data_IF_085994713028
#
_entry.id   IF_085994713028
#
_cell.length_a   1.000
_cell.length_b   1.000
_cell.length_c   1.000
_cell.angle_alpha   90.00
_cell.angle_beta   90.00
_cell.angle_gamma   90.00
#
_symmetry.space_group_name_H-M   'P 1'
#
loop_
_entity.id
_entity.type
_entity.pdbx_description
1 polymer ?
#
# COMPACT_ATOMS: atom_id res chain seq x y z
N UNK A 1 1.64 -41.00 15.58
CA UNK A 1 1.36 -40.53 14.21
C UNK A 1 2.45 -39.54 14.00
N UNK A 2 3.24 -39.18 13.37
CA UNK A 2 4.52 -38.30 12.93
C UNK A 2 3.90 -36.65 13.12
N UNK A 3 4.79 -36.12 13.89
CA UNK A 3 4.16 -34.90 14.09
C UNK A 3 5.01 -34.11 12.73
N UNK A 4 3.97 -33.50 12.18
CA UNK A 4 4.08 -32.49 10.92
C UNK A 4 5.08 -31.58 11.29
N UNK A 5 6.07 -31.72 10.97
CA UNK A 5 6.69 -30.29 11.20
C UNK A 5 6.29 -28.88 10.90
N UNK A 6 6.34 -28.36 12.04
CA UNK A 6 5.40 -26.77 11.88
C UNK A 6 5.92 -26.08 10.44
N UNK A 7 7.36 -26.33 10.11
CA UNK A 7 8.30 -25.90 9.24
C UNK A 7 7.42 -26.45 7.54
N UNK A 8 6.85 -27.24 7.95
CA UNK A 8 5.97 -28.36 6.70
C UNK A 8 4.77 -27.73 6.25
N UNK A 9 3.77 -27.32 7.74
CA UNK A 9 2.47 -26.41 7.52
C UNK A 9 2.71 -25.18 6.96
N UNK A 10 3.47 -24.52 7.11
CA UNK A 10 3.81 -23.04 6.66
C UNK A 10 4.41 -23.38 5.53
N UNK A 11 5.33 -23.98 5.07
CA UNK A 11 5.54 -23.92 3.48
C UNK A 11 4.65 -24.45 2.42
N UNK A 12 3.88 -25.15 3.10
CA UNK A 12 2.30 -25.54 2.32
C UNK A 12 1.48 -24.12 2.25
N UNK A 13 1.05 -23.48 3.32
CA UNK A 13 0.67 -22.32 2.91
C UNK A 13 0.80 -21.09 2.28
N UNK A 14 2.64 -21.10 2.27
CA UNK A 14 3.22 -20.53 1.30
C UNK A 14 2.58 -20.37 0.19
N UNK A 15 2.77 -21.89 -0.51
CA UNK A 15 2.99 -22.58 -1.90
C UNK A 15 1.47 -21.75 -2.16
N UNK A 16 0.49 -21.92 -1.47
CA UNK A 16 -0.75 -21.64 -1.75
C UNK A 16 -0.95 -20.26 -1.93
N UNK A 17 -0.50 -19.18 -1.15
CA UNK A 17 -0.40 -17.96 -1.25
C UNK A 17 0.67 -17.98 -2.62
N UNK A 18 1.48 -18.26 -3.04
CA UNK A 18 1.93 -17.97 -4.07
C UNK A 18 1.41 -18.14 -5.64
N UNK A 19 0.76 -19.40 -5.41
CA UNK A 19 -0.53 -20.07 -6.30
C UNK A 19 -1.21 -18.72 -6.83
N UNK A 20 -1.75 -18.23 -5.39
CA UNK A 20 -3.11 -17.23 -5.19
C UNK A 20 -2.71 -15.73 -6.04
N UNK A 21 -1.40 -15.46 -5.64
CA UNK A 21 -0.66 -14.29 -6.25
C UNK A 21 -0.01 -14.34 -7.97
N UNK A 22 0.07 -15.85 -8.08
CA UNK A 22 0.09 -15.76 -10.18
C UNK A 22 -0.90 -15.91 -10.35
N UNK A 23 -2.14 -16.54 -9.74
CA UNK A 23 -3.53 -16.40 -10.42
C UNK A 23 -3.98 -14.44 -10.49
N UNK A 24 -4.11 -14.10 -9.37
CA UNK A 24 -4.40 -12.90 -9.18
C UNK A 24 -3.96 -11.88 -10.21
N UNK A 25 -2.57 -12.25 -10.50
CA UNK A 25 -1.83 -11.32 -11.60
C UNK A 25 -2.34 -11.46 -13.06
N UNK A 26 -3.01 -12.79 -13.44
CA UNK A 26 -3.31 -13.56 -14.68
C UNK A 26 -4.96 -13.09 -14.86
N UNK A 27 -5.50 -12.71 -13.80
CA UNK A 27 -6.99 -12.35 -14.02
C UNK A 27 -7.49 -11.74 -13.10
N UNK A 28 -8.74 -10.77 -12.91
CA UNK A 28 -9.30 -10.02 -11.98
C UNK A 28 -9.61 -10.73 -10.89
N UNK A 29 -9.13 -10.34 -9.58
CA UNK A 29 -9.60 -10.76 -7.68
C UNK A 29 -10.78 -11.20 -7.76
N UNK A 30 -11.83 -10.31 -8.37
CA UNK A 30 -13.52 -11.18 -8.03
C UNK A 30 -13.51 -12.67 -9.06
N UNK A 31 -12.91 -12.57 -10.07
CA UNK A 31 -13.05 -13.92 -10.71
C UNK A 31 -12.23 -15.55 -10.20
N UNK A 32 -11.42 -14.73 -9.18
CA UNK A 32 -10.66 -15.82 -8.77
C UNK A 32 -11.33 -17.17 -8.01
N UNK A 33 -11.41 -17.78 -8.36
CA UNK A 33 -11.77 -19.31 -7.29
C UNK A 33 -11.35 -20.18 -6.46
N UNK A 34 -11.62 -20.67 -5.90
CA UNK A 34 -10.49 -22.29 -5.09
C UNK A 34 -10.31 -23.33 -6.25
N UNK A 35 -11.08 -23.27 -7.21
CA UNK A 35 -10.52 -24.28 -8.18
C UNK A 35 -9.12 -23.64 -8.80
N UNK A 36 -9.29 -22.62 -9.40
CA UNK A 36 -8.08 -21.89 -10.06
C UNK A 36 -6.56 -22.34 -8.90
N UNK A 37 -7.14 -21.75 -7.83
CA UNK A 37 -5.75 -22.08 -6.25
C UNK A 37 -5.28 -23.51 -7.26
N UNK A 38 -6.03 -24.30 -6.55
CA UNK A 38 -6.03 -25.99 -6.72
C UNK A 38 -5.25 -26.26 -7.87
N UNK A 39 -5.57 -25.55 -9.51
CA UNK A 39 -5.11 -25.97 -10.67
C UNK A 39 -3.23 -25.37 -10.29
N UNK A 40 -3.28 -24.34 -9.84
CA UNK A 40 -2.44 -23.46 -10.25
C UNK A 40 -1.07 -23.80 -9.31
N UNK A 41 -1.62 -24.98 -7.85
CA UNK A 41 -0.48 -25.46 -6.87
C UNK A 41 -0.83 -26.32 -7.49
N UNK A 42 -1.62 -27.49 -8.34
CA UNK A 42 -1.01 -28.75 -8.43
C UNK A 42 -1.31 -29.64 -7.29
N UNK A 43 -2.39 -29.15 -6.14
CA UNK A 43 -2.35 -29.84 -5.25
C UNK A 43 -4.20 -30.39 -5.07
N UNK A 44 -4.19 -31.05 -4.29
CA UNK A 44 -5.60 -31.97 -4.57
C UNK A 44 -6.56 -30.79 -3.75
N UNK A 45 -7.71 -30.95 -4.19
CA UNK A 45 -9.15 -30.29 -3.24
C UNK A 45 -8.58 -29.85 -2.22
N UNK A 46 -8.58 -31.11 -1.62
CA UNK A 46 -8.82 -31.68 -0.24
C UNK A 46 -8.02 -31.02 0.93
N UNK A 47 -6.45 -31.21 0.09
CA UNK A 47 -4.93 -30.12 0.53
C UNK A 47 -4.83 -28.81 0.56
N UNK A 48 -5.57 -28.40 -0.14
CA UNK A 48 -5.86 -26.66 -0.32
C UNK A 48 -6.88 -26.29 0.44
N UNK A 49 -7.72 -26.96 0.63
CA UNK A 49 -9.27 -26.55 1.95
C UNK A 49 -8.71 -27.19 3.15
N UNK A 50 -7.92 -27.72 3.12
CA UNK A 50 -7.39 -27.99 5.19
C UNK A 50 -6.49 -26.88 5.32
N UNK A 51 -6.18 -25.78 4.56
CA UNK A 51 -5.67 -24.80 4.92
C UNK A 51 -5.97 -23.65 4.85
N UNK A 52 -7.23 -23.62 3.71
CA UNK A 52 -7.82 -21.98 3.67
C UNK A 52 -9.51 -22.62 3.27
N UNK A 53 -10.32 -22.52 3.99
CA UNK A 53 -11.75 -22.75 3.72
C UNK A 53 -12.67 -22.58 2.70
N UNK A 54 -12.10 -21.13 2.21
CA UNK A 54 -12.70 -20.26 1.22
C UNK A 54 -11.53 -18.91 0.41
N UNK A 55 -12.02 -18.65 -0.41
CA UNK A 55 -11.38 -17.83 -1.26
C UNK A 55 -10.70 -16.22 -0.32
N UNK A 56 -11.34 -16.03 0.72
CA UNK A 56 -11.46 -14.83 1.40
C UNK A 56 -10.35 -15.19 2.04
N UNK A 57 -10.89 -16.43 2.71
CA UNK A 57 -9.41 -16.96 3.83
C UNK A 57 -7.51 -16.46 2.99
N UNK A 58 -8.10 -17.16 1.47
CA UNK A 58 -6.67 -16.78 1.14
C UNK A 58 -6.50 -15.51 0.49
N UNK A 59 -7.38 -14.41 -0.05
CA UNK A 59 -7.03 -13.13 0.08
C UNK A 59 -6.86 -12.19 1.14
N UNK A 60 -7.11 -12.33 2.92
CA UNK A 60 -6.47 -12.14 3.97
C UNK A 60 -5.38 -12.35 4.07
N UNK A 61 -5.07 -14.00 4.14
CA UNK A 61 -4.17 -14.22 4.17
C UNK A 61 -2.24 -13.59 3.10
N UNK A 62 -3.25 -13.42 1.95
CA UNK A 62 -2.26 -13.13 1.01
C UNK A 62 -1.38 -11.44 1.57
N UNK A 63 -2.68 -10.62 1.77
CA UNK A 63 -2.85 -9.23 2.42
C UNK A 63 -1.87 -9.34 3.74
N UNK A 64 -2.02 -10.05 4.86
CA UNK A 64 -1.12 -9.94 5.49
C UNK A 64 0.19 -10.39 5.83
N UNK A 65 0.23 -11.48 4.49
CA UNK A 65 1.64 -11.50 3.91
C UNK A 65 2.54 -10.32 3.34
N UNK A 66 1.57 -9.47 2.59
CA UNK A 66 2.44 -8.17 1.94
C UNK A 66 2.69 -7.04 2.92
N UNK A 67 1.49 -6.68 3.88
CA UNK A 67 2.34 -6.31 5.06
C UNK A 67 3.35 -6.41 6.02
N UNK A 68 3.66 -7.50 5.61
CA UNK A 68 4.79 -8.22 6.57
C UNK A 68 6.62 -8.14 5.33
N UNK A 69 5.81 -8.47 4.03
CA UNK A 69 7.22 -7.87 3.50
C UNK A 69 7.82 -6.99 3.42
N UNK A 70 6.96 -5.73 3.30
CA UNK A 70 7.37 -4.58 3.22
C UNK A 70 7.70 -3.97 4.43
N UNK A 71 8.33 -4.32 5.42
CA UNK A 71 8.50 -3.83 6.72
C UNK A 71 9.63 -2.89 6.83
N UNK A 72 9.20 -1.31 6.65
CA UNK A 72 9.74 -0.34 6.69
C UNK A 72 9.21 0.47 7.38
N UNK A 73 8.57 -0.05 8.84
CA UNK A 73 8.51 0.48 10.37
C UNK A 73 9.78 1.34 10.85
N UNK A 74 11.02 0.30 10.91
CA UNK A 74 11.99 0.91 11.43
C UNK A 74 12.42 2.11 10.92
N UNK A 75 12.53 2.05 9.19
CA UNK A 75 12.90 3.32 8.56
C UNK A 75 12.42 4.19 8.94
N UNK A 76 11.01 4.41 8.69
CA UNK A 76 10.09 5.58 9.09
C UNK A 76 10.12 5.93 10.30
N UNK A 77 10.40 5.10 11.19
CA UNK A 77 10.44 5.54 12.97
C UNK A 77 11.85 5.77 13.18
N UNK A 78 13.26 6.23 12.15
CA UNK A 78 14.58 6.69 12.15
C UNK A 78 14.38 8.17 11.42
N UNK A 79 13.31 8.16 10.72
CA UNK A 79 13.51 9.27 9.72
C UNK A 79 12.86 10.36 10.41
N UNK A 80 11.68 10.02 11.42
CA UNK A 80 10.66 10.93 12.21
C UNK A 80 11.35 11.20 13.85
N UNK A 81 12.42 10.28 14.24
CA UNK A 81 13.48 10.74 15.09
C UNK A 81 14.72 11.02 14.66
N UNK A 82 14.92 11.86 13.92
CA UNK A 82 15.68 12.19 13.50
C UNK A 82 15.85 13.99 13.87
N UNK A 83 17.03 14.76 13.99
CA UNK A 83 17.31 15.70 14.67
C UNK A 83 17.66 17.18 13.66
N UNK A 84 17.40 16.58 11.98
CA UNK A 84 17.30 17.32 10.84
C UNK A 84 15.88 18.29 10.78
N UNK A 85 15.88 19.22 10.26
CA UNK A 85 15.04 20.26 9.54
C UNK A 85 13.73 19.33 9.10
N UNK A 86 12.04 19.72 9.97
CA UNK A 86 11.21 19.64 10.13
C UNK A 86 10.90 19.27 8.22
N UNK A 87 11.25 19.81 7.65
CA UNK A 87 11.15 20.02 6.03
C UNK A 87 11.93 18.57 5.10
N UNK A 88 13.16 18.51 6.29
CA UNK A 88 14.20 17.40 5.40
C UNK A 88 13.13 16.54 5.87
N UNK A 89 12.97 15.76 6.85
CA UNK A 89 12.13 14.75 7.27
C UNK A 89 11.01 14.71 6.54
N UNK A 90 10.06 15.66 6.34
CA UNK A 90 9.08 15.14 5.40
C UNK A 90 9.39 14.61 3.67
N UNK A 91 10.09 15.59 3.36
CA UNK A 91 10.75 15.06 2.03
C UNK A 91 11.35 13.57 1.97
N UNK A 92 11.96 13.25 2.93
CA UNK A 92 12.60 11.69 3.22
C UNK A 92 11.41 11.05 3.62
N UNK A 93 10.37 11.02 4.36
CA UNK A 93 9.22 10.17 4.45
C UNK A 93 8.76 9.84 2.86
N UNK A 94 8.24 11.20 2.27
CA UNK A 94 8.02 10.87 0.69
C UNK A 94 8.94 10.40 -0.08
N UNK A 95 9.96 10.31 0.19
CA UNK A 95 11.15 9.61 -0.70
C UNK A 95 10.91 7.92 -0.16
N UNK A 96 10.85 7.61 0.74
CA UNK A 96 10.53 5.97 1.44
C UNK A 96 8.90 5.65 0.53
N UNK A 97 8.06 5.99 0.26
CA UNK A 97 6.91 5.75 -0.74
C UNK A 97 7.55 5.74 -1.96
N UNK A 98 7.87 6.75 -2.42
CA UNK A 98 8.30 6.74 -3.71
C UNK A 98 9.00 5.97 -4.20
N UNK A 99 10.31 5.57 -3.33
CA UNK A 99 11.03 4.30 -3.67
C UNK A 99 10.49 2.89 -3.89
N UNK A 100 9.30 2.90 -3.19
CA UNK A 100 8.76 1.40 -3.21
C UNK A 100 7.61 1.44 -3.82
N UNK A 101 6.93 3.03 -4.24
CA UNK A 101 5.59 2.73 -4.76
C UNK A 101 5.87 1.75 -6.03
N UNK A 102 6.74 1.97 -6.63
CA UNK A 102 6.86 1.52 -8.25
C UNK A 102 6.97 -0.40 -8.28
N UNK A 103 7.62 -0.96 -6.87
CA UNK A 103 8.06 -1.91 -6.75
C UNK A 103 6.28 -2.91 -6.52
N UNK A 104 6.03 -2.54 -5.50
CA UNK A 104 4.78 -2.65 -4.62
C UNK A 104 3.87 -2.76 -5.55
N UNK A 105 3.50 -1.47 -6.25
CA UNK A 105 2.23 -1.20 -7.26
C UNK A 105 2.42 -2.49 -8.34
N UNK A 106 3.48 -2.65 -8.98
CA UNK A 106 3.99 -3.63 -10.10
C UNK A 106 3.12 -5.54 -9.88
N UNK A 107 3.21 -5.14 -8.18
CA UNK A 107 2.16 -7.22 -8.09
C UNK A 107 1.26 -6.68 -7.50
N UNK A 108 1.70 -6.33 -5.91
CA UNK A 108 0.88 -6.22 -4.69
C UNK A 108 -0.41 -5.13 -5.12
N UNK A 109 0.21 -4.51 -5.46
CA UNK A 109 -1.16 -2.99 -5.90
C UNK A 109 -2.24 -3.09 -6.59
N UNK A 110 -2.36 -3.90 -7.43
CA UNK A 110 -2.95 -4.53 -8.28
C UNK A 110 -4.19 -5.42 -7.37
N UNK A 111 -3.74 -6.63 -6.89
CA UNK A 111 -4.47 -7.28 -5.87
C UNK A 111 -5.19 -6.28 -5.13
N UNK A 112 -4.30 -5.49 -4.41
CA UNK A 112 -4.51 -4.64 -3.21
C UNK A 112 -6.14 -3.90 -3.60
N UNK A 113 -5.85 -3.24 -5.09
CA UNK A 113 -6.50 -2.49 -5.93
C UNK A 113 -7.96 -2.93 -5.70
N UNK A 114 -7.80 -4.01 -6.49
CA UNK A 114 -9.25 -5.19 -6.66
C UNK A 114 -9.78 -5.57 -5.62
N UNK A 115 -9.23 -6.39 -4.87
CA UNK A 115 -9.76 -6.84 -3.47
C UNK A 115 -10.48 -5.19 -2.75
N UNK A 116 -9.70 -4.42 -2.37
CA UNK A 116 -10.80 -2.90 -2.14
C UNK A 116 -12.20 -2.31 -2.93
N UNK A 117 -11.73 -2.65 -3.97
CA UNK A 117 -12.95 -2.65 -4.84
C UNK A 117 -14.23 -3.74 -4.52
N UNK A 118 -13.64 -5.34 -4.90
CA UNK A 118 -14.50 -6.41 -4.32
C UNK A 118 -14.88 -6.19 -2.97
N UNK A 119 -14.54 -5.63 -1.83
CA UNK A 119 -15.38 -5.34 -0.80
C UNK A 119 -15.64 -4.26 -0.46
N UNK A 120 -15.71 -3.39 -1.67
CA UNK A 120 -16.30 -2.30 -1.15
C UNK A 120 -17.60 -2.24 -1.44
N UNK A 121 -18.44 -3.43 -2.62
CA UNK A 121 -19.33 -3.46 -2.89
C UNK A 121 -20.48 -4.66 -1.70
N UNK A 122 -19.79 -5.02 -1.16
CA UNK A 122 -20.16 -5.98 0.02
C UNK A 122 -19.79 -5.64 1.73
N UNK A 123 -20.37 -4.45 2.38
CA UNK A 123 -20.05 -4.19 3.40
C UNK A 123 -19.79 -5.16 4.24
N UNK A 124 -20.57 -6.41 4.25
CA UNK A 124 -20.57 -7.36 5.50
C UNK A 124 -18.94 -8.30 4.86
N UNK A 125 -18.58 -8.34 3.98
CA UNK A 125 -17.63 -9.04 3.52
C UNK A 125 -16.47 -7.99 3.86
N UNK A 126 -16.16 -6.94 3.84
CA UNK A 126 -15.57 -5.83 3.94
C UNK A 126 -15.16 -5.69 5.40
N UNK A 127 -16.02 -5.58 6.43
CA UNK A 127 -16.13 -5.45 7.66
C UNK A 127 -15.17 -7.27 8.17
N UNK A 128 -15.64 -8.50 7.46
CA UNK A 128 -15.18 -9.33 7.70
C UNK A 128 -13.55 -9.47 7.33
N UNK A 129 -13.47 -9.31 6.44
CA UNK A 129 -12.32 -8.50 5.49
C UNK A 129 -10.97 -8.15 6.58
N UNK A 130 -11.61 -6.98 7.00
CA UNK A 130 -11.12 -5.74 7.49
C UNK A 130 -10.72 -6.21 9.34
N UNK A 131 -11.60 -7.22 10.44
CA UNK A 131 -11.46 -8.10 11.34
C UNK A 131 -10.22 -8.88 11.25
N UNK A 132 -9.96 -9.36 10.10
CA UNK A 132 -9.13 -10.52 9.67
C UNK A 132 -7.28 -9.84 9.52
N UNK A 133 -7.50 -9.33 8.61
CA UNK A 133 -6.24 -8.03 8.65
C UNK A 133 -5.69 -7.56 9.87
N UNK A 134 -4.78 -8.24 10.19
CA UNK A 134 -4.25 -8.10 11.35
C UNK A 134 -3.15 -7.32 11.67
N UNK A 135 -2.33 -6.88 10.34
CA UNK A 135 -1.35 -5.95 10.27
C UNK A 135 -1.46 -4.42 9.96
N UNK A 136 -1.50 -3.47 10.64
CA UNK A 136 -1.70 -2.24 10.11
C UNK A 136 -0.74 -2.13 8.65
N UNK A 137 -1.07 -1.97 7.63
CA UNK A 137 -0.15 -1.55 6.32
C UNK A 137 0.91 -0.65 6.89
N UNK A 138 1.96 -0.64 5.91
CA UNK A 138 3.45 0.27 6.31
C UNK A 138 2.48 1.81 6.15
N UNK A 139 1.79 1.85 5.43
CA UNK A 139 1.02 3.10 4.96
C UNK A 139 0.20 4.12 5.62
N UNK A 140 -0.58 3.29 5.98
CA UNK A 140 -1.28 3.84 7.13
C UNK A 140 -0.17 3.77 8.34
N UNK A 141 0.61 3.78 8.34
CA UNK A 141 1.73 3.31 9.95
C UNK A 141 2.35 5.01 9.41
N UNK A 142 2.78 5.21 8.56
CA UNK A 142 3.86 6.33 7.30
C UNK A 142 3.02 7.58 7.37
N UNK A 143 1.57 7.23 7.06
CA UNK A 143 0.53 8.30 7.20
C UNK A 143 0.42 8.58 8.66
N UNK A 144 0.07 7.84 9.49
CA UNK A 144 -0.04 8.24 10.33
C UNK A 144 0.76 8.95 11.58
N UNK A 145 2.16 8.46 11.54
CA UNK A 145 3.64 9.17 11.68
C UNK A 145 3.94 10.57 11.01
N UNK A 146 3.11 10.54 9.93
CA UNK A 146 3.29 12.05 8.67
C UNK A 146 2.14 13.39 9.27
N UNK A 147 1.34 12.47 9.60
CA UNK A 147 0.24 13.37 10.68
C UNK A 147 0.51 13.98 11.89
N UNK A 148 0.78 13.01 12.59
CA UNK A 148 1.31 13.30 14.04
C UNK A 148 1.96 14.31 13.83
N UNK A 149 2.94 14.24 13.19
CA UNK A 149 4.44 15.18 13.28
C UNK A 149 4.50 16.54 12.93
N UNK A 150 3.16 16.77 11.51
CA UNK A 150 2.85 18.28 11.12
C UNK A 150 2.08 18.45 11.94
N UNK A 151 1.02 18.00 12.48
CA UNK A 151 0.43 18.56 13.79
C UNK A 151 1.00 18.90 14.96
N UNK A 152 1.96 18.29 15.70
CA UNK A 152 2.99 18.37 16.26
C UNK A 152 4.17 19.93 15.94
N UNK A 153 4.39 20.00 14.73
CA UNK A 153 5.42 20.57 14.38
C UNK A 153 4.32 22.20 14.21
N UNK A 154 3.03 21.98 14.04
CA UNK A 154 2.36 23.03 13.86
C UNK A 154 2.07 23.69 15.50
N UNK A 155 2.11 22.79 16.14
CA UNK A 155 1.34 23.23 17.53
C UNK A 155 2.84 23.64 18.59
N UNK A 156 3.74 23.51 17.98
CA UNK A 156 5.19 24.06 18.37
C UNK A 156 5.31 25.43 17.72
N UNK A 157 4.51 26.10 16.65
CA UNK A 157 4.70 27.13 15.67
C UNK A 157 5.79 27.30 14.80
N UNK A 158 6.09 26.27 14.08
CA UNK A 158 7.34 25.51 14.24
C UNK A 158 6.89 25.90 11.93
N UNK A 159 5.43 25.12 11.86
CA UNK A 159 4.98 25.34 10.63
C UNK A 159 3.83 25.98 10.94
N UNK A 160 3.72 26.93 9.72
CA UNK A 160 1.85 28.17 9.92
C UNK A 160 1.28 27.41 8.58
N UNK A 161 0.74 26.44 8.98
CA UNK A 161 0.03 26.15 7.90
C UNK A 161 -1.17 27.06 7.54
N UNK A 162 -1.47 27.22 6.13
CA UNK A 162 -2.49 27.96 5.35
C UNK A 162 -3.71 26.86 5.38
N UNK A 163 -4.03 26.46 5.82
CA UNK A 163 -4.93 25.26 6.01
C UNK A 163 -4.61 24.45 6.76
N UNK A 164 -6.38 24.06 7.62
CA UNK A 164 -6.28 23.00 9.27
C UNK A 164 -5.45 22.05 8.35
N UNK A 165 -4.60 21.80 9.58
CA UNK A 165 -4.25 20.35 9.31
C UNK A 165 -4.33 19.16 8.24
N UNK A 166 -5.37 18.72 9.29
CA UNK A 166 -6.77 17.56 9.13
C UNK A 166 -6.98 18.11 7.12
N UNK A 167 -7.24 19.22 6.80
CA UNK A 167 -7.07 19.19 5.65
C UNK A 167 -6.20 19.11 4.37
N UNK A 168 -4.82 19.62 5.15
CA UNK A 168 -4.00 19.12 4.40
C UNK A 168 -3.14 17.59 4.76
N UNK A 169 -3.80 16.77 5.67
CA UNK A 169 -3.63 15.48 5.63
C UNK A 169 -4.63 14.72 4.74
N UNK A 170 -6.35 15.30 4.58
CA UNK A 170 -6.86 14.89 3.37
C UNK A 170 -6.73 14.60 1.96
N UNK A 171 -6.21 16.04 2.35
CA UNK A 171 -5.32 15.92 0.57
C UNK A 171 -3.85 15.06 -0.05
N UNK A 172 -3.24 15.01 1.10
CA UNK A 172 -2.19 14.13 1.01
C UNK A 172 -2.77 12.71 0.55
N UNK A 173 -3.52 12.41 1.62
CA UNK A 173 -4.14 11.33 0.67
C UNK A 173 -5.21 10.78 -0.19
N UNK A 174 -5.39 11.57 -0.49
CA UNK A 174 -6.30 11.77 -1.68
C UNK A 174 -5.75 11.86 -2.66
N UNK A 175 -4.38 12.64 -2.88
CA UNK A 175 -3.43 12.56 -3.72
C UNK A 175 -3.18 11.49 -3.88
N UNK A 176 -2.06 11.11 -2.62
CA UNK A 176 -1.30 9.78 -2.79
C UNK A 176 -2.22 8.21 -3.60
N UNK A 177 -3.74 8.09 -3.14
CA UNK A 177 -4.31 7.37 -3.39
C UNK A 177 -5.04 7.64 -5.00
N UNK A 178 -4.92 8.83 -5.59
CA UNK A 178 -4.76 8.92 -7.09
C UNK A 178 -3.74 9.11 -8.01
N UNK A 179 -2.40 8.85 -6.95
CA UNK A 179 -1.12 8.35 -7.51
C UNK A 179 -0.87 7.18 -7.97
N UNK A 180 -1.44 6.45 -6.63
CA UNK A 180 -1.25 5.05 -6.94
C UNK A 180 -2.46 4.31 -8.26
N UNK A 181 -3.58 4.11 -8.01
CA UNK A 181 -4.54 4.16 -9.04
C UNK A 181 -4.13 4.44 -10.24
N UNK A 182 -3.21 5.96 -10.85
CA UNK A 182 -2.77 6.17 -11.81
C UNK A 182 -1.86 4.91 -12.67
N UNK A 183 -0.85 4.81 -11.03
CA UNK A 183 0.13 3.86 -11.67
C UNK A 183 -0.38 2.54 -11.89
N UNK A 184 -1.31 1.78 -11.05
CA UNK A 184 -1.71 0.98 -11.59
C UNK A 184 -2.25 0.59 -12.42
N UNK A 185 -3.21 1.69 -13.13
CA UNK A 185 -4.05 1.70 -14.67
C UNK A 185 -3.43 1.80 -15.96
N UNK A 186 -2.10 2.63 -15.47
CA UNK A 186 -0.72 2.96 -16.50
C UNK A 186 -0.16 1.54 -16.95
N UNK A 187 0.21 1.29 -15.65
CA UNK A 187 1.40 0.07 -16.16
C UNK A 187 1.02 -1.52 -15.58
N UNK A 188 0.15 -1.42 -14.99
CA UNK A 188 -0.31 -3.02 -14.82
C UNK A 188 -1.53 -3.31 -15.34
N UNK A 189 -2.42 -2.34 -16.26
CA UNK A 189 -3.44 -2.33 -16.72
C UNK A 189 -3.21 -2.33 -18.46
N UNK A 190 -2.21 -0.92 -18.44
CA UNK A 190 -1.41 -0.52 -19.73
C UNK A 190 -2.63 -0.12 -20.44
N UNK A 191 -3.33 0.72 -19.90
CA UNK A 191 -4.15 1.42 -20.00
C UNK A 191 -3.80 2.91 -21.04
N UNK A 192 -4.26 2.92 -22.44
CA UNK A 192 -4.15 4.02 -23.06
C UNK A 192 -5.13 4.81 -23.07
N UNK A 193 -4.76 6.46 -23.31
CA UNK A 193 -5.85 7.36 -23.16
C UNK A 193 -4.79 9.04 -22.96
N UNK A 194 -5.56 9.89 -23.14
CA UNK A 194 -4.71 11.21 -23.43
C UNK A 194 -3.62 11.35 -22.28
N UNK A 195 -4.27 10.88 -21.35
CA UNK A 195 -3.46 10.84 -20.00
C UNK A 195 -1.82 10.60 -19.87
N UNK A 196 -2.02 8.65 -20.51
CA UNK A 196 -1.21 8.12 -20.15
C UNK A 196 -0.89 7.64 -21.79
N UNK A 197 -0.83 8.88 -22.62
CA UNK A 197 0.13 8.74 -23.77
C UNK A 197 1.41 9.20 -23.41
N UNK A 198 2.61 8.54 -24.25
CA UNK A 198 3.45 8.83 -24.37
C UNK A 198 4.73 8.90 -23.61
N UNK A 199 5.45 7.94 -22.38
CA UNK A 199 6.20 8.24 -21.39
C UNK A 199 5.99 9.59 -20.26
N UNK A 200 4.77 10.37 -20.89
CA UNK A 200 4.43 11.48 -19.62
C UNK A 200 3.92 11.53 -18.22
N UNK A 201 3.77 9.98 -17.89
CA UNK A 201 3.03 9.94 -16.64
C UNK A 201 4.33 9.29 -15.70
N UNK A 202 4.85 9.87 -14.85
CA UNK A 202 5.84 9.87 -14.03
C UNK A 202 5.56 9.82 -12.43
N UNK A 203 5.70 8.99 -12.08
CA UNK A 203 4.96 8.77 -10.44
C UNK A 203 5.58 9.68 -9.53
N UNK A 204 7.11 9.66 -9.79
CA UNK A 204 8.04 9.89 -9.11
C UNK A 204 8.18 11.97 -9.14
N UNK A 205 7.62 12.58 -10.22
CA UNK A 205 7.62 13.58 -10.51
C UNK A 205 6.26 14.14 -9.86
N UNK A 206 4.86 13.12 -9.75
CA UNK A 206 4.27 13.39 -8.74
C UNK A 206 3.95 13.26 -7.57
N UNK A 207 4.60 12.70 -6.95
CA UNK A 207 4.79 12.48 -5.59
C UNK A 207 5.96 13.39 -5.03
N UNK A 208 6.90 13.96 -5.91
CA UNK A 208 7.50 15.44 -5.56
C UNK A 208 6.63 16.74 -5.75
N UNK A 209 5.56 16.13 -6.66
CA UNK A 209 4.75 17.63 -6.68
C UNK A 209 3.95 18.22 -5.70
N UNK A 210 3.40 16.59 -5.05
CA UNK A 210 2.84 16.10 -4.11
C UNK A 210 3.64 16.66 -2.57
N UNK A 211 4.54 16.39 -2.57
CA UNK A 211 5.55 16.56 -1.01
C UNK A 211 5.77 17.89 -1.38
N UNK A 212 5.95 19.15 -2.91
CA UNK A 212 6.84 20.35 -2.69
C UNK A 212 4.72 21.50 -2.46
N UNK A 213 4.04 20.71 -2.61
CA UNK A 213 2.55 21.01 -2.30
C UNK A 213 2.61 21.30 -0.93
N UNK A 214 2.49 20.18 -0.36
CA UNK A 214 2.01 19.76 1.39
C UNK A 214 3.27 20.96 1.96
N UNK A 215 4.63 20.90 1.77
CA UNK A 215 5.68 22.26 2.22
C UNK A 215 4.98 23.36 2.07
N UNK A 216 4.57 23.80 0.65
CA UNK A 216 4.18 24.86 0.58
C UNK A 216 2.72 25.14 1.43
N UNK A 217 1.73 24.39 1.83
CA UNK A 217 0.90 24.27 2.29
C UNK A 217 1.14 24.31 4.04
N UNK A 218 2.27 23.98 4.19
CA UNK A 218 2.42 24.12 5.94
C UNK A 218 3.41 25.55 5.76
N UNK A 219 4.00 25.93 5.10
CA UNK A 219 5.04 27.26 5.81
C UNK A 219 4.53 28.78 5.11
N UNK A 220 3.32 28.34 3.95
CA UNK A 220 2.93 29.77 2.84
C UNK A 220 4.25 30.04 2.81
N UNK A 221 5.71 29.63 2.32
CA UNK A 221 6.64 30.24 1.85
C UNK A 221 6.83 29.65 0.78
N UNK A 222 7.45 29.95 -0.24
CA UNK A 222 8.19 29.07 -1.42
C UNK A 222 9.75 29.30 -0.93
N UNK A 223 10.60 29.47 -0.31
CA UNK A 223 12.04 29.01 -0.24
C UNK A 223 12.57 28.20 1.10
N UNK A 224 11.38 27.56 1.27
CA UNK A 224 11.63 26.18 2.03
C UNK A 224 10.74 25.23 0.74
N UNK A 225 11.50 25.26 -0.98
CA UNK A 225 11.62 24.69 -2.64
C UNK A 225 12.99 24.15 -2.24
N UNK A 226 13.59 24.95 -2.08
CA UNK A 226 15.36 25.23 -2.74
C UNK A 226 15.46 23.67 -2.31
N UNK A 227 15.27 23.22 -1.31
CA UNK A 227 16.04 21.93 -0.31
C UNK A 227 15.97 20.71 -1.32
N UNK A 228 14.77 21.19 -2.46
CA UNK A 228 14.27 19.61 -3.35
C UNK A 228 14.80 19.71 -4.30
#
# INVERSE_FOLDING_TARGET
LPKVNESYFEKKKNQILDAAFSVCMKKPAYEVTMSDIVKETGFSHGSVYKYYSNIDDIFIALSNRFNHILDFKDKINRIFASEDKPEKILIEAFHVVTEDITNYLQGYGKISFELGILFANDPERLLYYRSQVTEASNYDFLIEKTFQFMEKKAKEGYFKPILPIHDIYMFIIASFDGITQDVILSKTYQLKGPLFQNDKFDEKNLMRSLCCSVLLLLSGDSDMMEEY
#
